data_IF_873342120579
#
_entry.id   IF_873342120579
#
_cell.length_a   1.000
_cell.length_b   1.000
_cell.length_c   1.000
_cell.angle_alpha   90.00
_cell.angle_beta   90.00
_cell.angle_gamma   90.00
#
_symmetry.space_group_name_H-M   'P 1'
#
loop_
_entity.id
_entity.type
_entity.pdbx_description
1 polymer ?
#
# COMPACT_ATOMS: atom_id res chain seq x y z
N UNK A 1 -2.64 -25.49 13.46
CA UNK A 1 -2.67 -24.01 13.32
C UNK A 1 -1.56 -23.32 11.98
N UNK A 2 -1.99 -23.57 10.83
CA UNK A 2 -1.64 -22.92 9.54
C UNK A 2 -1.65 -21.19 9.58
N UNK A 3 -0.43 -20.96 9.39
CA UNK A 3 0.03 -19.73 9.87
C UNK A 3 -0.13 -18.77 8.48
N UNK A 4 -1.01 -17.34 9.01
CA UNK A 4 -1.36 -16.93 8.14
C UNK A 4 -0.85 -16.37 7.04
N UNK A 5 0.75 -16.42 7.15
CA UNK A 5 1.68 -16.11 5.93
C UNK A 5 1.97 -16.99 5.06
N UNK A 6 1.04 -18.23 4.95
CA UNK A 6 1.62 -19.62 4.00
C UNK A 6 -0.03 -19.07 3.11
N UNK A 7 -0.68 -18.55 3.54
CA UNK A 7 -2.27 -18.03 2.47
C UNK A 7 -2.45 -16.64 2.06
N UNK A 8 -1.52 -15.78 2.11
CA UNK A 8 -1.02 -14.63 1.52
C UNK A 8 0.07 -14.36 0.79
N UNK A 9 1.06 -14.91 1.03
CA UNK A 9 2.26 -15.06 -0.34
C UNK A 9 2.14 -15.57 -1.17
N UNK A 10 1.14 -16.31 -1.46
CA UNK A 10 0.66 -16.62 -2.61
C UNK A 10 0.28 -15.79 -3.76
N UNK A 11 0.14 -14.91 -3.50
CA UNK A 11 -0.33 -14.06 -4.48
C UNK A 11 0.89 -13.54 -5.04
N UNK A 12 2.44 -12.97 -4.53
CA UNK A 12 3.71 -12.45 -5.63
C UNK A 12 4.18 -13.83 -5.86
N UNK A 13 4.17 -14.31 -7.11
CA UNK A 13 5.21 -15.55 -7.31
C UNK A 13 6.21 -15.07 -6.91
N UNK A 14 7.21 -14.60 -6.63
CA UNK A 14 8.94 -13.96 -6.69
C UNK A 14 9.33 -15.17 -7.63
N UNK A 15 9.15 -16.31 -8.09
CA UNK A 15 9.66 -16.95 -9.00
C UNK A 15 9.55 -16.51 -10.36
N UNK A 16 7.96 -16.16 -10.58
CA UNK A 16 7.45 -15.93 -12.21
C UNK A 16 8.46 -14.42 -12.10
N UNK A 17 8.21 -13.89 -11.10
CA UNK A 17 8.51 -11.88 -11.12
C UNK A 17 9.83 -11.58 -11.76
N UNK A 18 10.85 -13.36 -10.98
CA UNK A 18 11.96 -12.98 -11.79
C UNK A 18 12.40 -13.51 -13.19
N UNK A 19 11.85 -14.89 -12.80
CA UNK A 19 11.79 -15.60 -14.26
C UNK A 19 11.58 -14.65 -15.60
N UNK A 20 10.61 -13.52 -15.31
CA UNK A 20 9.80 -12.86 -16.67
C UNK A 20 10.82 -11.37 -16.55
N UNK A 21 11.60 -11.15 -15.20
CA UNK A 21 12.65 -9.92 -15.76
C UNK A 21 13.63 -9.95 -16.30
N UNK A 22 14.24 -11.17 -16.80
CA UNK A 22 15.31 -11.39 -17.37
C UNK A 22 15.08 -12.56 -18.48
N UNK A 23 13.98 -13.23 -18.72
CA UNK A 23 13.10 -14.00 -19.99
C UNK A 23 14.00 -15.33 -19.43
N UNK A 24 13.50 -15.89 -18.07
CA UNK A 24 14.79 -16.87 -18.01
C UNK A 24 13.63 -18.33 -17.79
N UNK A 25 13.82 -19.92 -18.05
CA UNK A 25 13.08 -20.63 -17.08
C UNK A 25 12.63 -20.27 -15.77
N UNK A 26 11.37 -20.57 -15.24
CA UNK A 26 11.30 -20.78 -13.80
C UNK A 26 12.19 -21.35 -12.80
N UNK A 27 12.32 -22.79 -13.34
CA UNK A 27 13.24 -23.59 -12.67
C UNK A 27 14.83 -23.06 -12.33
N UNK A 28 15.27 -22.20 -13.56
CA UNK A 28 16.54 -21.54 -13.59
C UNK A 28 16.59 -20.40 -12.76
N UNK A 29 15.07 -19.51 -12.15
CA UNK A 29 15.21 -18.28 -11.54
C UNK A 29 15.15 -19.26 -9.95
N UNK A 30 14.46 -20.03 -9.53
CA UNK A 30 14.36 -20.86 -8.45
C UNK A 30 15.43 -21.50 -7.87
N UNK A 31 16.81 -21.71 -8.73
CA UNK A 31 18.07 -22.17 -8.75
C UNK A 31 18.53 -20.82 -8.23
N UNK A 32 18.58 -19.58 -8.44
CA UNK A 32 19.33 -18.55 -9.06
C UNK A 32 18.96 -17.65 -7.30
N UNK A 33 17.14 -17.85 -7.10
CA UNK A 33 16.67 -17.51 -5.78
C UNK A 33 17.49 -18.06 -4.68
N UNK A 34 17.40 -19.50 -4.92
CA UNK A 34 18.10 -20.45 -3.73
C UNK A 34 19.57 -19.83 -3.25
N UNK A 35 20.06 -20.28 -4.43
CA UNK A 35 21.59 -19.43 -4.05
C UNK A 35 21.95 -18.05 -3.35
N UNK A 36 21.52 -16.71 -3.89
CA UNK A 36 21.24 -15.91 -3.10
C UNK A 36 20.67 -15.54 -1.52
N UNK A 37 19.40 -16.59 -1.74
CA UNK A 37 19.14 -16.63 0.18
C UNK A 37 20.51 -17.67 0.95
N UNK A 38 21.11 -19.19 0.23
CA UNK A 38 22.13 -19.45 0.64
C UNK A 38 23.32 -18.47 0.90
N UNK A 39 23.37 -17.43 0.70
CA UNK A 39 24.05 -15.87 1.07
C UNK A 39 25.43 -16.01 -0.05
N UNK A 40 25.28 -16.87 -1.07
CA UNK A 40 26.53 -16.57 -2.55
C UNK A 40 26.84 -15.04 -3.44
N UNK A 41 27.68 -14.75 -3.25
CA UNK A 41 27.32 -13.15 -3.53
C UNK A 41 27.58 -13.59 -5.25
N UNK A 42 27.32 -12.70 -5.93
CA UNK A 42 27.68 -12.54 -7.54
C UNK A 42 28.89 -12.80 -7.97
N UNK A 43 30.05 -12.33 -7.90
CA UNK A 43 31.48 -12.91 -8.00
C UNK A 43 31.90 -14.27 -8.08
N UNK A 44 30.86 -15.12 -6.83
CA UNK A 44 30.92 -16.18 -6.38
C UNK A 44 30.26 -17.19 -7.40
N UNK A 45 29.03 -16.98 -7.54
CA UNK A 45 27.77 -17.33 -8.39
C UNK A 45 28.87 -17.46 -9.92
N UNK A 46 29.54 -16.28 -10.40
CA UNK A 46 29.67 -15.78 -11.67
C UNK A 46 31.53 -16.85 -11.90
N UNK A 47 32.04 -17.57 -11.35
CA UNK A 47 33.22 -18.04 -10.77
C UNK A 47 33.05 -19.17 -10.93
N UNK A 48 32.38 -19.99 -9.52
CA UNK A 48 32.56 -21.05 -9.09
C UNK A 48 31.06 -21.74 -9.56
N UNK A 49 29.69 -21.32 -10.14
CA UNK A 49 28.72 -21.84 -10.33
C UNK A 49 28.26 -21.41 -11.80
N UNK A 50 28.41 -21.13 -12.43
CA UNK A 50 28.29 -20.57 -13.89
C UNK A 50 27.39 -21.71 -14.58
N UNK A 51 27.90 -22.62 -14.53
CA UNK A 51 27.50 -24.69 -15.17
C UNK A 51 25.71 -24.61 -14.09
N UNK A 52 25.71 -24.14 -13.28
CA UNK A 52 24.42 -23.96 -12.36
C UNK A 52 23.40 -22.82 -12.82
N UNK A 53 23.71 -21.78 -13.41
CA UNK A 53 23.16 -20.56 -13.37
C UNK A 53 22.90 -20.60 -15.39
N UNK A 54 23.56 -21.91 -16.03
CA UNK A 54 23.80 -21.39 -17.55
C UNK A 54 24.48 -20.40 -18.30
N UNK A 55 25.47 -20.03 -17.56
CA UNK A 55 26.45 -19.34 -18.14
C UNK A 55 26.24 -17.46 -17.84
N UNK A 56 25.19 -17.43 -17.31
CA UNK A 56 24.61 -15.97 -16.70
C UNK A 56 26.00 -14.83 -16.47
N UNK A 57 25.63 -13.84 -17.39
CA UNK A 57 26.57 -12.90 -17.05
C UNK A 57 27.00 -12.17 -15.89
N UNK A 58 28.03 -11.97 -14.67
CA UNK A 58 27.89 -10.55 -14.20
C UNK A 58 26.75 -9.88 -13.68
N UNK A 59 26.59 -9.14 -14.61
CA UNK A 59 25.62 -8.18 -14.95
C UNK A 59 23.73 -8.55 -14.84
N UNK A 60 23.97 -9.86 -15.28
CA UNK A 60 22.81 -10.37 -15.30
C UNK A 60 22.32 -10.93 -13.75
N UNK A 61 23.00 -11.49 -13.26
CA UNK A 61 23.11 -12.06 -12.06
C UNK A 61 23.21 -10.98 -10.63
N UNK A 62 23.63 -9.49 -11.21
CA UNK A 62 23.28 -8.36 -10.31
C UNK A 62 21.99 -7.85 -10.62
N UNK A 63 21.43 -7.93 -11.96
CA UNK A 63 20.14 -6.64 -11.96
C UNK A 63 19.01 -8.73 -11.23
N UNK A 64 19.32 -9.53 -11.39
CA UNK A 64 18.61 -10.68 -10.48
C UNK A 64 18.42 -10.57 -9.00
N UNK A 65 19.56 -10.01 -8.77
CA UNK A 65 19.35 -10.23 -7.21
C UNK A 65 19.10 -8.38 -7.18
N UNK A 66 19.10 -7.66 -7.57
CA UNK A 66 18.14 -6.51 -7.26
C UNK A 66 16.89 -6.30 -7.38
N UNK A 67 16.24 -7.61 -8.06
CA UNK A 67 14.75 -7.90 -8.54
C UNK A 67 14.60 -8.53 -7.40
N UNK A 68 15.05 -9.82 -7.01
CA UNK A 68 14.62 -10.42 -5.50
C UNK A 68 14.68 -9.50 -4.79
N UNK A 69 15.64 -8.66 -4.43
CA UNK A 69 15.30 -7.58 -3.06
C UNK A 69 14.38 -6.88 -3.43
N UNK A 70 13.96 -6.58 -4.38
CA UNK A 70 12.91 -5.27 -4.49
C UNK A 70 11.75 -6.36 -4.33
N UNK A 71 11.71 -7.39 -5.27
CA UNK A 71 10.50 -8.43 -4.95
C UNK A 71 9.65 -8.98 -3.31
N UNK A 72 11.36 -9.31 -2.77
CA UNK A 72 10.73 -9.67 -0.81
C UNK A 72 10.84 -8.34 -0.37
N UNK A 73 11.21 -6.89 -0.43
CA UNK A 73 10.49 -6.10 -0.21
C UNK A 73 9.13 -5.31 -0.05
N UNK A 74 8.63 -6.11 -1.29
CA UNK A 74 7.32 -5.74 -1.45
C UNK A 74 6.41 -6.69 -1.24
N UNK A 75 7.18 -8.01 -0.98
CA UNK A 75 5.81 -8.77 -0.38
C UNK A 75 5.94 -8.64 1.32
N UNK A 76 7.68 -8.18 1.56
CA UNK A 76 7.27 -7.87 3.25
C UNK A 76 6.57 -6.61 3.40
N UNK A 77 6.01 -5.57 2.90
CA UNK A 77 5.42 -4.64 2.86
C UNK A 77 4.57 -4.93 2.94
N UNK A 78 3.74 -5.41 2.06
CA UNK A 78 2.36 -5.59 1.94
C UNK A 78 1.99 -6.75 3.12
N UNK A 79 2.76 -7.87 3.53
CA UNK A 79 2.16 -8.83 4.76
C UNK A 79 2.21 -7.61 6.01
N UNK A 80 3.18 -6.79 6.07
CA UNK A 80 3.44 -6.00 7.19
C UNK A 80 1.54 -5.03 7.46
N UNK A 81 1.63 -4.78 5.93
CA UNK A 81 0.04 -3.68 5.24
C UNK A 81 -1.30 -4.60 6.33
N UNK A 82 -1.34 -6.22 5.84
CA UNK A 82 -2.16 -6.81 5.85
C UNK A 82 -2.42 -6.83 7.38
N UNK A 83 -1.49 -7.48 8.06
CA UNK A 83 -1.42 -7.41 9.55
C UNK A 83 -1.65 -6.55 10.32
N UNK A 84 -1.25 -5.09 9.86
CA UNK A 84 -1.91 -4.04 10.26
C UNK A 84 -2.98 -3.43 10.44
N UNK A 85 -3.85 -3.96 9.17
CA UNK A 85 -5.20 -3.77 8.80
C UNK A 85 -6.30 -4.42 9.70
N UNK A 86 -5.72 -5.67 9.48
CA UNK A 86 -5.96 -6.46 10.43
C UNK A 86 -6.77 -6.92 11.70
N UNK A 87 -5.40 -5.85 12.34
CA UNK A 87 -5.22 -5.86 14.31
C UNK A 87 -6.57 -4.82 14.03
N UNK A 88 -6.42 -3.94 13.37
CA UNK A 88 -7.74 -3.06 13.59
C UNK A 88 -8.95 -3.49 12.90
N UNK A 89 -9.28 -4.72 12.45
CA UNK A 89 -10.68 -4.42 11.98
C UNK A 89 -11.09 -3.31 10.79
N UNK A 90 -9.73 -2.56 9.78
CA UNK A 90 -9.85 -2.18 8.50
C UNK A 90 -9.93 -3.22 7.58
N UNK A 91 -9.34 -4.32 7.54
CA UNK A 91 -8.89 -4.93 6.19
C UNK A 91 -10.02 -5.43 5.34
N UNK A 92 -10.78 -4.44 4.74
CA UNK A 92 -11.60 -5.13 3.95
C UNK A 92 -11.38 -6.04 2.76
N UNK A 93 -12.57 -6.75 2.01
CA UNK A 93 -11.86 -7.06 0.80
C UNK A 93 -11.47 -6.50 -0.40
N UNK A 94 -11.85 -5.41 -0.46
CA UNK A 94 -11.56 -4.76 -1.52
C UNK A 94 -9.78 -4.10 -1.15
N UNK A 95 -9.99 -4.23 0.07
CA UNK A 95 -8.43 -3.23 0.22
C UNK A 95 -7.52 -4.86 0.04
N UNK A 96 -7.69 -5.82 0.71
CA UNK A 96 -6.92 -7.20 0.60
C UNK A 96 -6.57 -7.59 -0.77
N UNK A 97 -7.62 -7.25 -2.00
CA UNK A 97 -7.36 -7.35 -3.20
C UNK A 97 -6.61 -6.86 -3.93
N UNK A 98 -6.61 -5.18 -3.42
CA UNK A 98 -6.07 -4.01 -3.69
C UNK A 98 -4.37 -4.26 -3.79
N UNK A 99 -3.87 -4.70 -2.25
CA UNK A 99 -2.98 -4.86 -1.67
C UNK A 99 -1.92 -6.05 -2.07
N UNK A 100 -3.17 -6.72 -3.30
CA UNK A 100 -2.30 -8.24 -3.71
C UNK A 100 -1.81 -7.87 -4.82
N UNK A 101 -2.83 -6.47 -5.46
CA UNK A 101 -2.18 -6.13 -6.99
C UNK A 101 -1.01 -5.22 -7.45
N UNK A 102 -0.59 -4.66 -5.81
CA UNK A 102 0.61 -3.76 -5.91
C UNK A 102 1.56 -3.88 -6.71
N UNK A 103 2.11 -3.96 -7.39
CA UNK A 103 3.65 -3.67 -7.78
C UNK A 103 5.12 -3.19 -7.40
N UNK A 104 4.47 -2.39 -6.61
CA UNK A 104 5.88 -1.31 -5.94
C UNK A 104 5.59 -1.35 -4.42
N UNK A 105 6.49 -0.55 -3.77
CA UNK A 105 6.57 -0.62 -1.97
C UNK A 105 6.13 1.14 -2.07
N UNK A 106 5.99 1.39 -3.02
CA UNK A 106 5.59 3.01 -3.01
C UNK A 106 3.60 2.69 -3.80
N UNK A 107 3.08 2.18 -3.87
CA UNK A 107 1.96 1.77 -4.69
C UNK A 107 1.17 1.28 -2.99
N UNK A 108 2.07 0.22 -2.64
CA UNK A 108 1.74 -0.31 -1.16
C UNK A 108 1.54 1.17 -0.24
N UNK A 109 2.46 1.83 -0.10
CA UNK A 109 2.59 2.87 0.63
C UNK A 109 1.55 4.06 0.61
N UNK A 110 1.35 4.40 -0.92
CA UNK A 110 -0.10 4.84 -1.44
C UNK A 110 -1.83 4.57 -1.12
N UNK A 111 -1.62 3.24 -1.15
CA UNK A 111 -2.39 2.64 -0.60
C UNK A 111 -3.13 3.28 0.83
N UNK A 112 -1.77 2.98 1.49
CA UNK A 112 -2.43 2.03 2.72
C UNK A 112 -2.05 3.47 3.50
N UNK A 113 -1.29 4.63 3.20
CA UNK A 113 -1.08 6.04 3.45
C UNK A 113 -2.23 6.81 4.68
N UNK A 114 -3.09 6.92 3.62
CA UNK A 114 -4.91 7.85 3.59
C UNK A 114 -5.64 6.90 5.19
N UNK A 115 -5.23 5.31 4.70
CA UNK A 115 -6.36 4.65 5.97
C UNK A 115 -5.58 4.79 6.90
N UNK A 116 -4.30 4.73 7.01
CA UNK A 116 -3.79 4.91 8.51
C UNK A 116 -4.56 6.17 9.44
N UNK A 117 -4.72 5.76 10.52
CA UNK A 117 -5.45 6.75 11.56
C UNK A 117 -4.17 7.95 11.46
N UNK A 118 -5.01 9.01 11.09
CA UNK A 118 -4.42 10.43 11.08
C UNK A 118 -4.19 10.69 12.76
N UNK A 119 -2.75 11.50 13.41
CA UNK A 119 -2.50 11.82 14.48
C UNK A 119 -4.25 12.57 14.97
N UNK A 120 -4.03 12.42 16.33
CA UNK A 120 -5.60 13.32 17.03
C UNK A 120 -5.18 14.73 16.83
N UNK A 121 -4.35 15.46 16.26
CA UNK A 121 -3.55 16.91 16.38
C UNK A 121 -4.17 17.43 15.10
N UNK A 122 -4.92 16.63 13.86
CA UNK A 122 -4.60 17.21 12.31
C UNK A 122 -6.32 17.56 12.61
N UNK A 123 -6.30 18.64 12.08
CA UNK A 123 -7.94 19.27 11.97
C UNK A 123 -8.75 18.66 11.86
N UNK A 124 -9.07 17.23 10.54
CA UNK A 124 -10.09 16.78 10.14
C UNK A 124 -10.13 15.50 11.52
N UNK A 125 -9.36 14.74 11.90
CA UNK A 125 -9.34 14.28 13.32
C UNK A 125 -10.46 15.14 14.23
N UNK A 126 -9.98 16.66 14.55
CA UNK A 126 -10.48 17.18 15.64
C UNK A 126 -12.08 17.28 15.45
N UNK A 127 -12.45 17.31 14.13
CA UNK A 127 -13.75 17.76 13.21
C UNK A 127 -14.74 16.65 13.36
N UNK A 128 -13.59 15.41 13.16
CA UNK A 128 -14.57 14.27 13.35
C UNK A 128 -14.98 13.89 14.67
N UNK A 129 -13.86 14.54 15.67
CA UNK A 129 -14.52 13.71 17.21
C UNK A 129 -15.27 15.03 17.57
N UNK A 130 -15.83 16.19 16.94
CA UNK A 130 -17.13 16.85 17.03
C UNK A 130 -18.17 16.61 16.51
N UNK A 131 -17.83 15.54 15.69
CA UNK A 131 -19.10 14.58 14.89
C UNK A 131 -19.80 15.62 13.56
N UNK A 132 -18.49 16.32 12.65
CA UNK A 132 -18.88 17.16 11.16
C UNK A 132 -18.41 15.80 10.11
N UNK A 133 -18.14 14.58 10.40
CA UNK A 133 -18.39 13.41 9.35
C UNK A 133 -19.61 13.57 8.99
N UNK A 134 -20.73 13.26 9.18
CA UNK A 134 -22.11 13.03 8.79
C UNK A 134 -22.37 14.39 8.10
N UNK A 135 -21.90 15.56 8.40
CA UNK A 135 -21.68 16.97 7.63
C UNK A 135 -21.42 17.26 6.18
N UNK A 136 -20.29 16.82 6.45
CA UNK A 136 -19.39 16.79 5.15
C UNK A 136 -19.77 15.55 4.17
N UNK A 137 -20.50 14.08 4.61
CA UNK A 137 -21.02 13.20 3.90
C UNK A 137 -22.32 13.97 3.30
N UNK A 138 -22.84 14.88 4.07
CA UNK A 138 -24.45 15.13 3.75
C UNK A 138 -23.60 16.80 2.16
N UNK A 139 -23.03 17.32 2.25
CA UNK A 139 -22.42 18.30 1.34
C UNK A 139 -22.19 17.22 -0.01
N UNK A 140 -21.40 16.37 0.41
CA UNK A 140 -20.84 15.25 -0.86
C UNK A 140 -21.81 14.95 -1.51
N UNK A 141 -22.82 14.41 -0.87
CA UNK A 141 -23.77 13.40 -1.39
C UNK A 141 -25.39 14.99 -1.81
N UNK A 142 -25.27 15.60 -1.39
CA UNK A 142 -26.75 16.66 -2.09
C UNK A 142 -26.50 17.69 -3.35
N UNK A 143 -27.27 17.79 -3.75
CA UNK A 143 -27.08 18.43 -4.89
C UNK A 143 -27.43 19.73 -4.69
N UNK A 144 -27.88 20.35 -3.44
CA UNK A 144 -28.50 21.86 -2.90
C UNK A 144 -27.02 22.12 -2.17
N UNK A 145 -26.57 23.42 -1.60
CA UNK A 145 -26.52 23.81 -0.60
C UNK A 145 -26.93 23.67 0.67
N UNK A 146 -25.38 23.04 1.27
CA UNK A 146 -26.49 22.75 2.24
C UNK A 146 -25.81 24.02 3.85
N UNK A 147 -26.49 24.09 4.46
CA UNK A 147 -26.50 25.63 5.63
C UNK A 147 -25.33 24.93 6.71
N UNK A 148 -24.02 24.86 6.90
CA UNK A 148 -23.52 24.63 8.05
C UNK A 148 -23.74 24.78 9.38
N UNK A 149 -24.11 26.00 9.54
CA UNK A 149 -24.60 26.35 10.81
C UNK A 149 -25.94 26.05 11.55
N UNK A 150 -26.62 25.15 10.93
CA UNK A 150 -27.88 24.65 10.86
C UNK A 150 -27.92 23.02 11.28
N UNK A 151 -26.71 22.37 10.47
CA UNK A 151 -26.56 21.09 10.41
C UNK A 151 -25.46 20.79 11.52
N UNK A 152 -24.48 21.54 11.66
CA UNK A 152 -23.47 21.33 12.44
C UNK A 152 -23.81 21.18 14.06
N UNK A 153 -23.15 20.09 14.88
CA UNK A 153 -23.77 20.10 15.98
C UNK A 153 -23.30 21.27 16.89
N UNK A 154 -24.11 21.81 18.13
CA UNK A 154 -23.51 22.51 18.95
C UNK A 154 -21.95 22.66 19.31
N UNK A 155 -21.26 21.30 19.66
CA UNK A 155 -20.25 21.26 20.26
C UNK A 155 -19.48 21.22 18.73
N UNK A 156 -19.55 21.44 17.96
CA UNK A 156 -18.65 21.49 16.54
C UNK A 156 -19.00 23.05 16.32
N UNK A 157 -19.94 23.54 16.52
CA UNK A 157 -19.80 25.29 16.54
C UNK A 157 -18.97 26.03 17.30
N UNK A 158 -19.38 25.83 18.59
CA UNK A 158 -18.30 25.91 20.01
C UNK A 158 -16.92 25.52 19.77
N UNK A 159 -16.73 24.91 19.20
CA UNK A 159 -15.12 23.98 18.84
C UNK A 159 -14.45 25.09 17.61
N UNK A 160 -15.35 25.31 16.71
CA UNK A 160 -14.65 25.89 15.74
C UNK A 160 -15.25 27.22 14.64
N UNK A 161 -16.23 27.69 15.53
CA UNK A 161 -17.01 29.07 15.93
C UNK A 161 -16.47 29.84 14.18
N UNK A 162 -16.20 30.54 13.18
CA UNK A 162 -15.83 30.87 12.33
C UNK A 162 -15.28 30.06 11.35
N UNK A 163 -14.34 29.24 12.37
CA UNK A 163 -13.46 28.09 11.10
C UNK A 163 -14.30 26.73 10.63
N UNK A 164 -15.62 26.89 11.50
CA UNK A 164 -16.51 25.73 11.04
C UNK A 164 -15.92 25.07 9.35
N UNK A 165 -16.04 25.77 8.55
CA UNK A 165 -16.26 25.90 6.94
C UNK A 165 -14.79 25.33 7.03
N UNK A 166 -13.96 25.69 6.87
CA UNK A 166 -12.61 25.34 7.04
C UNK A 166 -11.97 23.89 7.27
N UNK A 167 -13.03 23.63 9.30
CA UNK A 167 -12.92 21.99 9.30
C UNK A 167 -13.62 21.04 8.66
N UNK A 168 -14.95 21.48 8.11
CA UNK A 168 -15.59 20.69 7.10
C UNK A 168 -15.10 20.45 6.12
N UNK A 169 -14.16 21.31 5.14
CA UNK A 169 -13.39 21.21 4.16
C UNK A 169 -12.31 20.02 4.49
N UNK A 170 -11.76 20.44 5.80
CA UNK A 170 -10.55 19.63 6.19
C UNK A 170 -10.86 17.96 5.72
N UNK A 171 -12.43 17.29 6.68
CA UNK A 171 -12.62 16.28 6.43
C UNK A 171 -13.49 15.59 4.75
N UNK A 172 -14.01 16.74 4.50
CA UNK A 172 -14.30 16.06 2.92
C UNK A 172 -12.59 15.84 2.35
N UNK A 173 -11.73 16.36 2.79
CA UNK A 173 -10.16 16.05 2.04
C UNK A 173 -9.59 15.18 2.54
N UNK A 174 -10.00 14.72 3.74
CA UNK A 174 -10.17 13.59 4.64
C UNK A 174 -10.63 12.18 3.47
N UNK A 175 -11.90 12.51 3.26
CA UNK A 175 -12.48 11.58 2.58
C UNK A 175 -11.86 11.53 1.41
N UNK A 176 -12.02 12.34 0.51
CA UNK A 176 -10.90 12.48 -0.65
C UNK A 176 -9.71 11.80 -0.85
N UNK A 177 -8.63 11.79 0.00
CA UNK A 177 -7.81 11.47 0.32
C UNK A 177 -7.84 10.06 0.44
N UNK A 178 -8.26 9.27 0.89
CA UNK A 178 -9.11 7.74 1.41
C UNK A 178 -9.64 7.33 0.05
N UNK A 179 -10.08 8.29 -0.92
CA UNK A 179 -10.88 7.58 -2.10
C UNK A 179 -9.36 7.18 -3.21
N UNK A 180 -9.17 5.74 -3.43
CA UNK A 180 -8.17 5.69 -4.35
C UNK A 180 -8.29 5.45 -5.79
N UNK A 181 -9.61 5.70 -5.95
CA UNK A 181 -9.99 5.67 -7.35
C UNK A 181 -9.41 7.08 -7.93
N UNK A 182 -9.84 8.15 -6.95
CA UNK A 182 -9.31 9.38 -7.35
C UNK A 182 -7.76 9.56 -7.25
N UNK A 183 -7.37 9.06 -6.08
CA UNK A 183 -5.70 9.39 -6.10
C UNK A 183 -5.07 8.24 -7.24
N UNK A 184 -5.20 7.23 -7.98
CA UNK A 184 -4.40 6.47 -9.32
C UNK A 184 -5.29 7.39 -10.17
N UNK A 185 -6.04 8.35 -10.47
CA UNK A 185 -6.58 9.05 -11.39
C UNK A 185 -5.79 10.51 -11.64
N UNK A 186 -5.55 11.08 -9.98
CA UNK A 186 -4.70 12.10 -10.44
C UNK A 186 -2.98 11.80 -10.59
N UNK A 187 -2.52 10.88 -10.45
CA UNK A 187 -0.90 10.54 -10.17
C UNK A 187 -1.01 9.89 -12.01
N UNK A 188 -2.21 9.98 -12.66
CA UNK A 188 -2.36 9.21 -14.14
C UNK A 188 -2.36 10.69 -15.21
N UNK A 189 -2.73 12.08 -14.52
CA UNK A 189 -2.69 13.29 -14.92
C UNK A 189 -1.32 14.39 -15.41
#
# INVERSE_FOLDING_TARGET
>A
MTDIKDRIIDTIDLTDEVAGSVRIDRKLASRVISMFEEGFTVPFIARYRKEVTGGMEPATLHRLKEKINSCKMLIEKIDKSFQYFSKQGLLTEDLSRQLKQCKSTEEVKLLTEPLKPKGPRTLSARAKAVNLEPVAMEILNSSHPVDLFRRAPPEAIKAFGSSLHEAVCHVIADVFAKDLELVRHAEML
#
